data_IF_685917320936
#
_entry.id   IF_685917320936
#
_cell.length_a   1.000
_cell.length_b   1.000
_cell.length_c   1.000
_cell.angle_alpha   90.00
_cell.angle_beta   90.00
_cell.angle_gamma   90.00
#
_symmetry.space_group_name_H-M   'P 1'
#
loop_
_entity.id
_entity.type
_entity.pdbx_description
1 polymer ?
#
# COMPACT_ATOMS: atom_id res chain seq x y z
N UNK A 1 8.69 -28.75 -5.10
CA UNK A 1 9.34 -27.26 -4.56
C UNK A 1 9.03 -27.95 -3.11
N UNK A 2 10.00 -28.59 -2.52
CA UNK A 2 10.10 -29.44 -1.14
C UNK A 2 9.00 -27.72 -0.24
N UNK A 3 8.28 -27.84 0.71
CA UNK A 3 8.17 -26.72 1.47
C UNK A 3 8.87 -26.45 2.20
N UNK A 4 9.01 -25.45 2.58
CA UNK A 4 10.11 -24.48 3.21
C UNK A 4 9.60 -24.74 4.42
N UNK A 5 9.60 -25.83 5.49
CA UNK A 5 9.03 -25.92 6.80
C UNK A 5 9.43 -24.41 7.79
N UNK A 6 9.55 -23.32 7.28
CA UNK A 6 9.39 -22.25 8.42
C UNK A 6 8.44 -21.92 7.96
N UNK A 7 8.18 -20.51 8.98
CA UNK A 7 6.95 -19.69 9.53
C UNK A 7 7.29 -18.55 8.90
N UNK A 8 6.76 -18.25 8.26
CA UNK A 8 6.44 -16.56 7.94
C UNK A 8 5.68 -15.70 8.70
N UNK A 9 6.92 -14.86 9.43
CA UNK A 9 6.09 -14.04 10.36
C UNK A 9 6.21 -12.75 10.01
N UNK A 10 5.01 -11.77 10.22
CA UNK A 10 4.77 -10.77 9.57
C UNK A 10 4.90 -9.60 11.02
N UNK A 11 5.28 -8.49 11.18
CA UNK A 11 4.67 -7.00 11.68
C UNK A 11 3.95 -6.79 11.57
N UNK A 12 2.29 -6.82 12.59
CA UNK A 12 1.10 -5.70 12.07
C UNK A 12 1.30 -4.73 12.94
N UNK A 13 2.24 -3.31 12.36
CA UNK A 13 2.43 -2.09 13.14
C UNK A 13 1.16 -0.86 13.29
N UNK A 14 0.93 -0.72 14.67
CA UNK A 14 0.34 0.07 14.97
C UNK A 14 1.50 1.49 16.08
N UNK A 15 1.76 2.03 16.21
CA UNK A 15 2.80 3.10 16.57
C UNK A 15 2.37 2.92 18.15
N UNK A 16 1.20 3.85 18.40
CA UNK A 16 0.55 3.68 19.93
C UNK A 16 -0.02 2.80 20.60
N UNK A 17 0.33 1.23 19.59
CA UNK A 17 0.12 -0.23 20.22
C UNK A 17 -1.42 -0.56 19.98
N UNK A 18 -1.74 -2.07 19.08
CA UNK A 18 -2.51 -2.67 18.85
C UNK A 18 -4.30 -2.14 19.83
N UNK A 19 -3.37 -2.35 21.09
CA UNK A 19 -4.57 -2.36 22.11
C UNK A 19 -5.27 -1.22 22.32
N UNK A 20 -6.63 -1.18 22.36
CA UNK A 20 -7.36 0.60 22.43
C UNK A 20 -6.55 1.74 23.39
N UNK A 21 -6.13 1.32 24.14
CA UNK A 21 -6.04 2.02 25.24
C UNK A 21 -3.84 1.60 25.47
N UNK A 22 -3.57 1.19 24.73
CA UNK A 22 -2.12 0.96 24.61
C UNK A 22 -1.00 2.57 25.05
N UNK A 23 -2.00 3.54 24.27
CA UNK A 23 -1.12 5.05 24.21
C UNK A 23 -1.04 5.28 25.34
N UNK A 24 -1.83 5.16 26.53
CA UNK A 24 -1.50 5.44 28.21
C UNK A 24 -0.77 4.78 28.94
N UNK A 25 0.35 3.74 28.69
CA UNK A 25 1.39 3.03 29.01
C UNK A 25 2.59 3.77 28.75
N UNK A 26 3.40 4.03 30.16
CA UNK A 26 4.20 4.90 30.66
C UNK A 26 5.37 4.57 29.20
N UNK A 27 5.62 3.70 28.30
CA UNK A 27 6.71 3.27 28.33
C UNK A 27 6.26 3.62 26.56
N UNK A 28 4.84 4.04 26.04
CA UNK A 28 4.37 3.87 24.92
C UNK A 28 4.47 5.63 24.32
N UNK A 29 5.30 5.69 23.36
CA UNK A 29 5.07 7.12 22.68
C UNK A 29 3.69 7.53 22.15
N UNK A 30 3.61 8.56 22.79
CA UNK A 30 1.92 8.93 22.47
C UNK A 30 1.37 9.41 21.34
N UNK A 31 2.64 10.35 20.22
CA UNK A 31 2.25 10.74 18.74
C UNK A 31 2.57 9.41 17.87
N UNK A 32 1.54 9.04 17.46
CA UNK A 32 1.58 8.15 16.07
C UNK A 32 2.03 8.70 14.86
N UNK A 33 2.39 10.09 14.88
CA UNK A 33 3.19 10.74 13.69
C UNK A 33 4.41 11.19 14.12
N UNK A 34 4.97 10.21 14.69
CA UNK A 34 6.34 10.11 15.01
C UNK A 34 7.20 9.12 14.08
N UNK A 35 7.54 9.80 13.37
CA UNK A 35 8.16 8.64 11.81
C UNK A 35 9.69 7.84 12.96
N UNK A 36 10.62 8.72 13.73
CA UNK A 36 11.64 7.82 14.99
C UNK A 36 11.02 6.52 14.78
N UNK A 37 9.40 6.90 15.48
CA UNK A 37 9.26 5.49 16.06
C UNK A 37 9.18 4.34 15.20
N UNK A 38 8.21 4.75 13.69
CA UNK A 38 8.22 3.94 12.63
C UNK A 38 9.63 3.15 12.34
N UNK A 39 10.87 3.74 12.13
CA UNK A 39 12.29 3.80 12.26
C UNK A 39 12.52 2.58 12.89
N UNK A 40 12.82 3.08 13.83
CA UNK A 40 13.36 1.96 14.94
C UNK A 40 12.57 0.91 15.27
N UNK A 41 10.65 0.72 14.89
CA UNK A 41 10.25 -0.17 14.81
C UNK A 41 11.10 -1.34 13.65
N UNK A 42 10.99 -0.91 12.27
CA UNK A 42 11.19 -1.29 11.39
C UNK A 42 12.55 -2.41 11.11
N UNK A 43 13.67 -1.29 11.84
CA UNK A 43 15.32 -1.94 12.07
C UNK A 43 15.25 -2.95 12.87
N UNK A 44 14.27 -3.12 13.90
CA UNK A 44 14.44 -3.93 15.12
C UNK A 44 13.51 -5.01 14.53
N UNK A 45 11.98 -5.09 14.01
CA UNK A 45 11.25 -6.07 12.73
C UNK A 45 12.68 -6.84 12.04
N UNK A 46 13.61 -5.92 11.14
CA UNK A 46 14.42 -6.46 10.36
C UNK A 46 15.40 -7.38 10.89
N UNK A 47 15.98 -6.83 11.90
CA UNK A 47 17.39 -7.74 12.83
C UNK A 47 16.61 -8.40 13.49
N UNK A 48 15.23 -8.85 13.60
CA UNK A 48 14.54 -10.12 14.08
C UNK A 48 14.54 -11.06 13.22
N UNK A 49 14.46 -10.77 12.09
CA UNK A 49 14.27 -11.47 10.82
C UNK A 49 12.99 -12.02 10.55
N UNK A 50 11.75 -10.69 10.92
CA UNK A 50 10.71 -10.42 10.70
C UNK A 50 10.74 -10.39 8.88
N UNK A 51 9.62 -11.19 7.74
CA UNK A 51 9.46 -11.23 7.03
C UNK A 51 9.16 -10.06 6.08
N UNK A 52 7.73 -9.27 6.78
CA UNK A 52 7.17 -8.48 6.74
C UNK A 52 6.97 -7.18 7.95
N UNK A 53 6.73 -6.02 7.45
CA UNK A 53 5.41 -4.96 8.09
C UNK A 53 4.82 -4.91 6.84
N UNK A 54 3.12 -4.98 8.37
CA UNK A 54 2.01 -4.63 7.72
C UNK A 54 1.77 -3.10 8.59
N UNK A 55 0.86 -2.28 7.22
CA UNK A 55 0.66 -0.68 7.77
C UNK A 55 -0.97 -1.42 7.23
N UNK A 56 -1.68 -1.36 8.52
CA UNK A 56 -3.45 -1.32 7.88
C UNK A 56 -3.11 0.61 7.52
N UNK A 57 -4.38 0.44 7.18
CA UNK A 57 -5.41 1.96 6.95
C UNK A 57 -6.55 1.72 6.62
N UNK A 58 -7.24 2.76 7.61
CA UNK A 58 -8.87 3.27 7.02
C UNK A 58 -8.75 4.87 6.95
N UNK A 59 -9.71 5.16 5.34
CA UNK A 59 -9.97 6.26 5.06
C UNK A 59 -10.83 7.21 5.47
N UNK A 60 -11.45 6.99 6.84
CA UNK A 60 -12.11 7.67 7.42
C UNK A 60 -11.66 7.65 9.30
N UNK A 61 -11.89 8.60 10.01
CA UNK A 61 -11.73 9.11 11.44
C UNK A 61 -12.70 7.57 11.72
N UNK A 62 -11.88 7.23 12.75
CA UNK A 62 -13.09 5.95 13.69
C UNK A 62 -14.40 7.25 14.41
N UNK A 63 -15.22 7.24 14.03
CA UNK A 63 -16.72 8.05 14.80
C UNK A 63 -16.97 7.58 16.01
N UNK A 64 -16.72 7.12 16.70
CA UNK A 64 -17.47 7.00 17.81
C UNK A 64 -17.21 7.90 19.09
N UNK A 65 -18.46 8.09 20.18
CA UNK A 65 -17.95 9.08 20.96
C UNK A 65 -16.90 8.49 22.08
N UNK A 66 -16.52 7.45 21.91
CA UNK A 66 -14.96 7.01 22.47
C UNK A 66 -13.56 7.32 22.30
N UNK A 67 -14.31 7.75 20.39
CA UNK A 67 -12.57 8.22 19.49
C UNK A 67 -11.27 8.50 20.16
N UNK A 68 -12.49 10.17 20.75
CA UNK A 68 -11.18 11.38 21.60
C UNK A 68 -10.46 10.33 22.84
N UNK A 69 -10.43 9.11 23.16
CA UNK A 69 -9.54 8.17 23.98
C UNK A 69 -8.97 7.18 23.58
N UNK A 70 -8.73 7.16 22.07
CA UNK A 70 -8.06 6.43 21.23
C UNK A 70 -6.95 6.66 20.44
N UNK A 71 -5.65 6.62 20.40
CA UNK A 71 -4.59 6.49 19.24
C UNK A 71 -4.98 6.32 17.95
N UNK A 72 -5.74 6.36 17.48
CA UNK A 72 -6.37 5.55 15.93
C UNK A 72 -6.97 6.35 15.14
N UNK A 73 -6.85 7.47 15.19
CA UNK A 73 -7.26 8.51 14.54
C UNK A 73 -6.24 9.57 13.26
N UNK A 74 -4.83 9.16 14.02
CA UNK A 74 -3.89 10.22 13.32
C UNK A 74 -2.53 9.47 12.99
N UNK A 75 -2.63 9.12 12.00
CA UNK A 75 -1.53 8.38 11.41
C UNK A 75 -1.03 8.63 10.20
N UNK A 76 -0.23 7.71 9.67
CA UNK A 76 0.71 8.36 8.65
C UNK A 76 -0.34 7.52 7.17
N UNK A 77 -0.47 8.01 5.49
CA UNK A 77 -0.67 7.80 5.05
C UNK A 77 0.21 6.27 4.86
N UNK A 78 0.01 4.85 4.17
CA UNK A 78 1.09 4.03 4.52
C UNK A 78 2.08 3.83 3.23
N UNK A 79 1.38 4.18 2.31
CA UNK A 79 2.51 3.96 0.86
C UNK A 79 3.69 4.82 1.14
N UNK A 80 3.08 5.88 1.65
CA UNK A 80 4.35 7.42 1.65
C UNK A 80 5.64 7.00 3.08
N UNK A 81 4.67 6.34 3.97
CA UNK A 81 5.40 5.85 5.17
C UNK A 81 6.10 4.79 4.77
N UNK A 82 6.08 3.79 4.18
CA UNK A 82 6.40 2.43 3.88
C UNK A 82 8.20 3.26 2.64
N UNK A 83 7.00 4.01 1.61
CA UNK A 83 8.48 4.54 1.37
C UNK A 83 9.27 5.63 2.06
N UNK A 84 9.43 5.75 2.87
CA UNK A 84 10.39 6.39 3.82
C UNK A 84 11.42 5.20 4.57
N UNK A 85 10.41 3.95 4.91
CA UNK A 85 11.32 3.07 5.67
C UNK A 85 11.78 2.02 4.27
N UNK A 86 11.79 2.04 3.68
CA UNK A 86 12.61 1.51 2.32
C UNK A 86 13.76 1.71 2.52
N UNK A 87 14.45 3.19 2.60
CA UNK A 87 15.04 3.62 2.65
C UNK A 87 16.11 3.23 3.92
N UNK A 88 15.52 2.85 4.84
CA UNK A 88 16.58 2.71 6.44
C UNK A 88 16.17 1.21 6.79
N UNK A 89 15.72 0.14 5.93
CA UNK A 89 15.67 -1.32 5.48
C UNK A 89 16.16 -1.72 4.54
N UNK A 90 16.48 -3.01 4.72
CA UNK A 90 16.90 -3.60 3.48
C UNK A 90 16.41 -5.11 2.79
N UNK A 91 15.86 -5.64 3.95
CA UNK A 91 15.35 -7.32 3.28
C UNK A 91 13.45 -7.26 4.03
N UNK A 92 13.53 -6.76 4.76
CA UNK A 92 12.28 -7.10 5.46
C UNK A 92 10.95 -6.04 4.21
N UNK A 93 10.04 -7.29 4.03
CA UNK A 93 8.83 -6.84 3.39
C UNK A 93 8.30 -5.52 3.68
N UNK A 94 7.50 -4.52 2.36
CA UNK A 94 6.67 -3.70 2.94
C UNK A 94 5.46 -3.43 2.39
N UNK A 95 4.48 -4.17 3.36
CA UNK A 95 3.18 -3.99 2.95
C UNK A 95 2.43 -3.24 3.64
N UNK A 96 1.52 -2.24 2.28
CA UNK A 96 0.83 -1.23 2.74
C UNK A 96 -0.45 -2.02 2.16
N UNK A 97 -1.96 -1.38 3.37
CA UNK A 97 -2.97 -1.54 2.60
C UNK A 97 -3.27 -0.03 1.63
N UNK A 98 -4.32 -0.43 0.51
CA UNK A 98 -4.73 0.51 -0.21
C UNK A 98 -5.94 -0.09 -0.61
N UNK A 99 -6.97 0.67 -0.78
CA UNK A 99 -8.08 0.10 -0.80
C UNK A 99 -8.46 0.56 -2.21
N UNK A 100 -9.08 -0.16 -3.33
CA UNK A 100 -9.91 -0.20 -4.62
C UNK A 100 -10.88 1.06 -4.46
N UNK A 101 -11.65 0.79 -3.49
CA UNK A 101 -13.24 1.33 -3.74
C UNK A 101 -13.13 3.09 -3.81
N UNK A 102 -12.21 3.49 -3.47
CA UNK A 102 -11.85 5.15 -3.07
C UNK A 102 -11.20 5.45 -4.06
N UNK A 103 -10.15 4.65 -4.45
CA UNK A 103 -8.61 5.08 -5.27
C UNK A 103 -9.16 4.71 -6.95
N UNK A 104 -8.27 5.28 -7.97
CA UNK A 104 -8.09 5.23 -9.12
C UNK A 104 -6.87 4.21 -9.10
N UNK A 105 -7.04 2.84 -9.81
CA UNK A 105 -6.48 1.91 -10.63
C UNK A 105 -4.81 2.51 -11.21
N UNK A 106 -4.94 3.44 -11.88
CA UNK A 106 -3.98 4.35 -12.35
C UNK A 106 -2.44 4.74 -11.31
N UNK A 107 -3.17 5.69 -10.23
CA UNK A 107 -3.06 5.95 -9.05
C UNK A 107 -2.31 4.91 -8.23
N UNK A 108 -2.67 3.66 -7.97
CA UNK A 108 -2.49 2.77 -7.11
C UNK A 108 -1.25 1.78 -7.73
N UNK A 109 -1.22 1.74 -9.31
CA UNK A 109 -0.65 1.20 -10.20
C UNK A 109 1.14 1.92 -9.81
N UNK A 110 1.03 3.24 -10.12
CA UNK A 110 2.12 3.84 -9.85
C UNK A 110 2.78 4.13 -8.42
N UNK A 111 2.00 4.08 -7.66
CA UNK A 111 2.55 4.42 -6.39
C UNK A 111 3.42 3.40 -5.62
N UNK A 112 2.80 1.90 -6.06
CA UNK A 112 3.27 0.65 -6.03
C UNK A 112 4.40 0.15 -6.64
N UNK A 113 4.30 0.78 -7.97
CA UNK A 113 5.81 0.09 -8.67
C UNK A 113 6.79 1.50 -8.47
N UNK A 114 6.55 2.49 -7.97
CA UNK A 114 7.65 3.11 -7.50
C UNK A 114 7.87 2.77 -5.66
N UNK A 115 6.84 2.28 -5.02
CA UNK A 115 7.71 2.03 -3.58
C UNK A 115 8.35 0.09 -4.13
N UNK A 116 7.89 -0.53 -4.86
CA UNK A 116 9.14 -1.34 -5.44
C UNK A 116 10.12 -1.46 -5.74
N UNK A 117 10.40 0.12 -6.67
CA UNK A 117 11.82 0.36 -7.36
C UNK A 117 12.69 1.00 -5.97
N UNK A 118 11.82 1.61 -5.32
CA UNK A 118 12.48 2.07 -3.69
C UNK A 118 12.78 1.46 -3.00
N UNK A 119 12.52 0.26 -2.94
CA UNK A 119 12.66 -1.18 -2.43
C UNK A 119 13.70 -1.83 -2.46
N UNK A 120 13.49 -1.89 -3.90
CA UNK A 120 14.11 -3.01 -4.88
C UNK A 120 13.62 -4.50 -4.83
N UNK A 121 12.21 -4.28 -4.65
CA UNK A 121 11.61 -5.66 -5.06
C UNK A 121 10.67 -6.15 -3.63
N UNK A 122 10.83 -5.43 -2.49
CA UNK A 122 10.39 -6.33 -1.69
C UNK A 122 8.21 -4.68 -1.19
N UNK A 123 8.06 -4.50 -2.17
CA UNK A 123 6.89 -3.96 -1.86
C UNK A 123 5.49 -5.27 -1.78
N UNK A 124 4.84 -4.89 -1.27
CA UNK A 124 3.24 -5.35 -1.20
C UNK A 124 2.45 -4.92 -0.93
N UNK A 125 0.89 -5.25 -1.91
CA UNK A 125 -0.29 -4.59 -1.24
C UNK A 125 -1.34 -5.58 -0.95
N UNK A 126 -1.98 -4.82 0.09
CA UNK A 126 -2.77 -5.56 0.68
C UNK A 126 -4.13 -5.22 0.20
N UNK A 127 -4.64 -5.38 -0.72
CA UNK A 127 -5.57 -4.90 -1.75
C UNK A 127 -6.97 -5.33 -0.41
N UNK A 128 -7.63 -4.22 -0.33
CA UNK A 128 -9.19 -4.21 0.70
C UNK A 128 -9.97 -3.27 -0.62
N UNK A 129 -10.99 -3.96 -0.23
CA UNK A 129 -12.36 -2.92 -0.53
C UNK A 129 -13.48 -2.43 0.15
N UNK A 130 -12.72 -1.43 1.54
CA UNK A 130 -12.77 -0.57 2.31
C UNK A 130 -14.31 -1.30 3.84
N UNK A 131 -14.50 -0.85 4.26
CA UNK A 131 -15.33 -1.48 5.48
C UNK A 131 -16.02 -0.54 6.04
N UNK A 132 -15.66 0.86 6.47
CA UNK A 132 -16.25 1.93 7.36
C UNK A 132 -17.53 2.53 6.13
N UNK A 133 -17.83 2.96 5.87
CA UNK A 133 -19.39 3.25 5.55
C UNK A 133 -19.55 4.68 5.69
N UNK A 134 -18.83 5.20 6.52
CA UNK A 134 -18.27 6.50 6.50
C UNK A 134 -17.38 7.10 5.77
N UNK A 135 -16.00 6.38 5.36
CA UNK A 135 -15.36 6.75 3.95
C UNK A 135 -15.99 6.93 2.65
N UNK A 136 -17.48 6.92 2.45
CA UNK A 136 -18.12 7.31 1.57
C UNK A 136 -18.10 9.13 1.34
N UNK A 137 -18.51 9.87 2.70
CA UNK A 137 -18.22 11.13 2.60
C UNK A 137 -17.54 11.42 2.58
N UNK A 138 -16.47 11.44 2.63
CA UNK A 138 -14.75 12.01 2.25
C UNK A 138 -14.25 11.67 0.59
N UNK A 139 -15.22 10.85 -0.26
CA UNK A 139 -14.92 10.61 -1.41
C UNK A 139 -16.00 11.24 -2.60
N UNK A 140 -16.99 11.55 -2.27
CA UNK A 140 -17.95 12.70 -2.92
C UNK A 140 -18.97 11.70 -3.09
N UNK A 141 -19.28 10.82 -2.54
CA UNK A 141 -20.42 9.96 -2.42
C UNK A 141 -21.28 10.22 -1.26
N UNK A 142 -22.50 9.75 -1.08
CA UNK A 142 -23.53 9.86 -0.01
C UNK A 142 -23.87 8.08 0.88
N UNK A 143 -23.30 7.51 -0.06
CA UNK A 143 -23.60 5.75 -0.07
C UNK A 143 -22.29 5.24 -0.23
N UNK A 144 -21.71 3.97 1.20
CA UNK A 144 -21.17 3.41 1.10
C UNK A 144 -21.19 2.79 -0.45
N UNK A 145 -20.27 2.06 -0.93
CA UNK A 145 -20.83 0.55 -2.23
C UNK A 145 -21.26 -0.50 -1.94
N UNK A 146 -22.21 -1.07 -2.39
CA UNK A 146 -22.71 -2.35 -2.26
C UNK A 146 -21.66 -3.80 -1.68
N UNK A 147 -21.84 -4.07 -0.94
CA UNK A 147 -20.39 -5.20 -1.02
C UNK A 147 -20.31 -6.06 -2.15
N UNK A 148 -21.66 -6.10 -2.53
CA UNK A 148 -21.52 -6.89 -4.35
C UNK A 148 -20.57 -5.96 -4.87
N UNK A 149 -20.88 -4.60 -5.21
CA UNK A 149 -20.23 -4.04 -6.54
C UNK A 149 -18.80 -3.57 -5.69
N UNK A 150 -18.33 -3.58 -4.65
CA UNK A 150 -17.25 -3.58 -4.02
C UNK A 150 -15.89 -4.48 -4.91
N UNK A 151 -16.86 -5.58 -4.57
CA UNK A 151 -15.85 -6.88 -5.03
C UNK A 151 -15.90 -7.16 -6.57
N UNK A 152 -16.72 -6.66 -7.33
CA UNK A 152 -17.13 -6.76 -8.52
C UNK A 152 -16.01 -5.61 -9.22
N UNK A 153 -15.84 -4.36 -8.81
CA UNK A 153 -14.94 -3.24 -8.85
C UNK A 153 -13.25 -3.52 -8.39
N UNK A 154 -13.25 -4.34 -7.46
CA UNK A 154 -11.77 -4.75 -7.16
C UNK A 154 -11.54 -5.76 -7.80
N UNK A 155 -12.05 -6.61 -8.70
CA UNK A 155 -11.49 -7.37 -9.61
C UNK A 155 -11.12 -6.82 -10.69
N UNK A 156 -12.07 -5.87 -11.03
CA UNK A 156 -11.78 -5.04 -12.52
C UNK A 156 -10.22 -4.07 -12.15
N UNK A 157 -10.44 -3.73 -11.01
CA UNK A 157 -9.04 -2.41 -10.70
C UNK A 157 -8.07 -3.46 -10.49
N UNK A 158 -7.77 -4.22 -9.45
CA UNK A 158 -6.52 -5.48 -10.17
C UNK A 158 -6.15 -5.74 -11.30
N UNK A 159 -7.26 -6.10 -12.61
CA UNK A 159 -6.99 -6.30 -13.67
C UNK A 159 -6.05 -5.22 -14.50
N UNK A 160 -6.60 -4.06 -13.92
CA UNK A 160 -6.23 -2.64 -14.77
C UNK A 160 -5.00 -2.52 -13.98
N UNK A 161 -4.53 -2.63 -12.84
CA UNK A 161 -3.22 -1.98 -12.03
C UNK A 161 -2.05 -3.45 -12.43
N UNK A 162 -2.64 -4.65 -12.63
CA UNK A 162 -1.80 -6.09 -13.28
C UNK A 162 -1.50 -5.79 -14.98
N UNK A 163 -2.27 -4.85 -15.31
CA UNK A 163 -2.19 -4.50 -16.90
C UNK A 163 -1.19 -3.44 -16.98
N UNK A 164 -1.28 -2.49 -16.09
CA UNK A 164 -0.68 -1.66 -16.32
C UNK A 164 1.22 -1.83 -15.72
N UNK A 165 1.56 -2.45 -15.09
CA UNK A 165 2.81 -3.05 -14.46
C UNK A 165 3.11 -4.16 -15.99
N UNK A 166 2.23 -4.50 -16.48
CA UNK A 166 3.13 -5.21 -17.65
C UNK A 166 2.99 -4.66 -18.73
N UNK A 167 2.63 -3.34 -19.07
CA UNK A 167 3.21 -2.36 -20.14
C UNK A 167 4.15 -2.06 -20.71
N UNK A 168 4.88 -2.63 -19.82
CA UNK A 168 6.46 -2.26 -20.56
C UNK A 168 7.14 -3.57 -20.06
N UNK A 169 8.11 -3.97 -21.57
CA UNK A 169 8.60 -5.56 -21.59
C UNK A 169 9.85 -5.69 -20.55
N UNK A 170 10.77 -6.25 -19.87
CA UNK A 170 11.61 -6.44 -18.69
C UNK A 170 12.36 -5.72 -19.48
N UNK A 171 12.65 -5.60 -20.50
CA UNK A 171 14.18 -5.14 -21.08
C UNK A 171 13.58 -3.57 -22.54
N UNK A 172 12.84 -3.22 -22.26
CA UNK A 172 12.31 -2.01 -22.83
C UNK A 172 12.90 -0.91 -22.92
N UNK A 173 13.83 -0.60 -21.52
CA UNK A 173 15.15 0.17 -21.20
C UNK A 173 16.25 -0.12 -21.82
N UNK A 174 16.52 0.55 -22.87
CA UNK A 174 17.86 0.09 -23.21
C UNK A 174 19.38 1.45 -22.77
N UNK A 175 18.73 2.54 -22.57
CA UNK A 175 19.58 3.62 -22.25
C UNK A 175 21.10 3.99 -23.22
N UNK A 176 20.74 4.01 -24.50
CA UNK A 176 21.85 3.71 -25.56
C UNK A 176 22.25 5.28 -25.62
N UNK A 177 23.62 5.45 -25.22
CA UNK A 177 23.93 6.85 -24.76
C UNK A 177 24.28 7.36 -26.34
N UNK A 178 24.87 6.48 -27.09
CA UNK A 178 25.67 6.59 -28.31
C UNK A 178 24.30 6.64 -29.35
N UNK A 179 23.52 5.74 -29.23
CA UNK A 179 22.29 5.87 -30.08
C UNK A 179 21.20 6.95 -29.90
N UNK A 180 21.42 7.30 -28.59
CA UNK A 180 20.46 8.26 -28.51
C UNK A 180 18.75 7.52 -27.87
N UNK A 181 18.76 6.68 -27.68
CA UNK A 181 17.44 5.96 -27.20
C UNK A 181 17.63 5.47 -25.69
N UNK A 182 16.47 5.68 -25.03
CA UNK A 182 16.13 5.65 -23.90
C UNK A 182 15.29 4.38 -23.46
N UNK A 183 14.25 3.87 -24.54
CA UNK A 183 13.83 2.56 -24.65
C UNK A 183 13.33 2.47 -26.08
N UNK A 184 13.05 1.27 -26.24
CA UNK A 184 12.21 0.65 -27.37
C UNK A 184 10.95 0.73 -27.53
N UNK A 185 10.28 1.63 -28.31
CA UNK A 185 8.98 1.62 -28.77
C UNK A 185 8.03 0.52 -28.73
N UNK A 186 8.75 -0.31 -29.80
CA UNK A 186 8.03 -2.25 -30.00
C UNK A 186 7.63 -2.50 -28.98
N UNK A 187 8.52 -2.06 -27.35
CA UNK A 187 8.03 -2.59 -26.15
C UNK A 187 7.21 -2.07 -24.76
N UNK A 188 6.63 -1.07 -25.31
CA UNK A 188 5.69 -0.06 -24.83
C UNK A 188 4.24 -0.21 -25.32
N UNK A 189 3.71 -1.07 -24.62
CA UNK A 189 2.01 -1.49 -24.81
C UNK A 189 1.03 -1.01 -24.19
N UNK A 190 0.70 0.32 -24.30
CA UNK A 190 -0.71 1.39 -23.97
C UNK A 190 -1.76 -0.22 -23.16
N UNK A 191 -2.22 -0.35 -21.85
CA UNK A 191 -3.28 -1.24 -21.43
C UNK A 191 -4.80 -0.78 -22.19
N UNK A 192 -5.00 0.46 -22.61
CA UNK A 192 -6.11 0.38 -23.56
C UNK A 192 -7.16 -0.23 -22.78
N UNK A 193 -7.40 -0.38 -22.17
CA UNK A 193 -8.63 -0.79 -20.46
C UNK A 193 -9.41 -0.35 -20.45
N UNK A 194 -11.17 -0.87 -21.44
CA UNK A 194 -12.34 -0.59 -21.25
C UNK A 194 -13.67 -1.73 -20.22
N UNK A 195 -13.78 -1.64 -19.51
CA UNK A 195 -14.55 -1.98 -18.23
C UNK A 195 -15.77 -1.48 -18.31
N UNK A 196 -16.49 -2.07 -16.96
CA UNK A 196 -17.87 -1.46 -16.45
C UNK A 196 -17.83 -0.46 -15.56
N UNK A 197 -16.31 -0.42 -15.13
CA UNK A 197 -16.02 0.13 -13.59
C UNK A 197 -14.67 1.51 -13.71
N UNK A 198 -14.19 0.84 -15.26
CA UNK A 198 -12.54 2.01 -15.45
C UNK A 198 -12.65 1.90 -17.02
N UNK A 199 -12.09 2.66 -17.41
CA UNK A 199 -11.48 3.27 -18.37
C UNK A 199 -10.08 3.94 -18.67
N UNK A 200 -9.46 3.10 -18.90
CA UNK A 200 -7.94 3.30 -18.64
C UNK A 200 -6.89 3.10 -20.03
N UNK A 201 -6.25 4.24 -20.57
CA UNK A 201 -5.39 4.03 -21.94
C UNK A 201 -3.95 3.31 -21.80
N UNK A 202 -3.43 3.45 -20.32
CA UNK A 202 -2.41 3.62 -20.40
C UNK A 202 -1.19 4.47 -20.89
N UNK A 203 0.12 4.14 -20.81
CA UNK A 203 1.36 4.59 -20.71
C UNK A 203 1.67 3.90 -21.87
#
# INVERSE_FOLDING_TARGET
MARNEQLSLGAFIHPAGHHVAAWRHPDVAPDPLNIQQYIRIAQLAERACLDTLFIADSLAVFDSPVAHKMARSNYFEPVTLLATLSAVTQHIGLIATATTSYNQPYHIARQFASLDHLSGGRAGWNLVTSDAANEAANFNREQHFSHQERYLRAREFYRVVEGLWNSWEDDAFVYDKPGGEVYRPEKMHPLHHHGDYFRVRGH
#
